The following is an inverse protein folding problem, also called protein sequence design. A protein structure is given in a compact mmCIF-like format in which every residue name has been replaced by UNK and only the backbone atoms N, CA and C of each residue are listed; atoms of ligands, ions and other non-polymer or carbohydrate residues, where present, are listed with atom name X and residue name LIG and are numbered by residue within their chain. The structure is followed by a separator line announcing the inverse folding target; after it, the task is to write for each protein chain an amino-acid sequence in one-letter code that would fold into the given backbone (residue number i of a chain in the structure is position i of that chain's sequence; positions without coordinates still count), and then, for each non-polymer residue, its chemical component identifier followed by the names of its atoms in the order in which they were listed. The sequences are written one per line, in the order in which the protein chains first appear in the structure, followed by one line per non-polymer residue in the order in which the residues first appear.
data_IF_450886135895
#
_entry.id   IF_450886135895
#
_cell.length_a   1.000
_cell.length_b   1.000
_cell.length_c   1.000
_cell.angle_alpha   90.00
_cell.angle_beta   90.00
_cell.angle_gamma   90.00
#
_symmetry.space_group_name_H-M   'P 1'
#
loop_
_entity.id
_entity.type
_entity.pdbx_description
1 polymer ?
#
# COMPACT_ATOMS: atom_id res chain seq x y z
N UNK A 1 -9.48 5.64 -9.36
CA UNK A 1 -8.63 4.48 -8.95
C UNK A 1 -8.38 3.27 -7.99
N UNK A 2 -8.44 2.36 -8.08
CA UNK A 2 -8.72 1.13 -7.06
C UNK A 2 -7.12 1.03 -5.92
N UNK A 3 -7.10 0.65 -5.01
CA UNK A 3 -6.22 0.15 -4.19
C UNK A 3 -6.92 -0.83 -3.50
N UNK A 4 -5.61 -2.08 -3.60
CA UNK A 4 -5.80 -3.21 -2.85
C UNK A 4 -5.02 -3.38 -2.12
N UNK A 5 -5.49 -2.92 -0.42
CA UNK A 5 -4.49 -3.38 0.84
C UNK A 5 -4.54 -4.70 0.94
N UNK A 6 -3.19 -5.18 1.22
CA UNK A 6 -2.84 -6.37 1.79
C UNK A 6 -2.43 -6.58 3.01
N UNK A 7 -3.41 -7.37 4.00
CA UNK A 7 -2.58 -7.18 5.22
C UNK A 7 -2.84 -8.26 6.21
N UNK A 8 -2.60 -8.59 7.32
CA UNK A 8 -2.88 -9.21 8.71
C UNK A 8 -4.00 -8.90 9.47
N UNK A 9 -4.49 -7.35 9.31
CA UNK A 9 -5.03 -6.53 9.88
C UNK A 9 -5.85 -5.93 9.67
N UNK A 10 -6.78 -6.09 8.70
CA UNK A 10 -7.74 -5.19 8.17
C UNK A 10 -8.74 -4.35 8.57
N UNK A 11 -8.96 -4.66 9.95
CA UNK A 11 -9.82 -3.74 11.14
C UNK A 11 -9.08 -2.76 11.67
N UNK A 12 -7.83 -2.33 11.13
CA UNK A 12 -6.97 -0.68 11.32
C UNK A 12 -7.38 0.11 10.29
N UNK A 13 -7.59 -0.66 9.70
CA UNK A 13 -8.24 0.12 8.30
C UNK A 13 -9.84 1.37 8.66
N UNK A 14 -10.58 0.18 9.29
CA UNK A 14 -12.31 0.74 9.50
C UNK A 14 -12.18 2.05 10.06
N UNK A 15 -11.72 2.54 10.87
CA UNK A 15 -11.50 3.94 11.24
C UNK A 15 -10.85 4.92 9.79
N UNK A 16 -9.87 4.30 9.43
CA UNK A 16 -9.58 5.25 8.48
C UNK A 16 -9.92 5.54 7.69
N UNK A 17 -10.88 4.77 6.86
CA UNK A 17 -11.73 4.80 5.25
C UNK A 17 -12.62 5.27 5.52
N UNK A 18 -13.65 5.48 6.57
CA UNK A 18 -14.72 6.26 7.14
C UNK A 18 -14.60 7.72 7.30
N UNK A 19 -13.40 8.49 7.58
CA UNK A 19 -13.77 9.64 7.78
C UNK A 19 -12.76 10.68 6.31
N UNK A 20 -13.42 11.74 7.15
CA UNK A 20 -12.95 12.95 5.78
C UNK A 20 -12.84 12.62 4.52
N UNK A 21 -11.90 13.58 4.02
CA UNK A 21 -11.73 13.15 2.37
C UNK A 21 -11.74 11.97 1.69
N UNK A 22 -11.37 11.36 2.51
CA UNK A 22 -11.14 9.68 1.99
C UNK A 22 -12.45 8.93 1.84
N UNK A 23 -13.27 8.94 2.67
CA UNK A 23 -14.75 8.75 3.07
C UNK A 23 -15.53 9.35 1.66
N UNK A 24 -15.56 10.66 1.33
CA UNK A 24 -16.03 11.40 0.68
C UNK A 24 -15.64 11.05 -1.32
N UNK A 25 -14.44 10.46 -1.24
CA UNK A 25 -13.99 10.37 -2.51
C UNK A 25 -14.21 8.74 -3.01
N UNK A 26 -14.59 7.89 -1.69
CA UNK A 26 -15.24 6.52 -1.55
C UNK A 26 -16.32 6.39 -2.38
N UNK A 27 -17.24 7.14 -0.97
CA UNK A 27 -18.45 7.30 -1.49
C UNK A 27 -19.29 8.25 -2.57
N UNK A 28 -18.06 9.01 -3.47
CA UNK A 28 -18.57 9.66 -4.37
C UNK A 28 -18.12 8.38 -5.99
N UNK A 29 -17.53 7.23 -5.51
CA UNK A 29 -17.08 6.58 -6.79
C UNK A 29 -15.77 7.09 -7.29
N UNK A 30 -15.17 7.64 -6.63
CA UNK A 30 -13.76 8.54 -7.37
C UNK A 30 -12.47 7.28 -7.58
N UNK A 31 -12.86 6.63 -6.23
CA UNK A 31 -11.88 5.60 -5.39
C UNK A 31 -12.46 4.32 -4.91
N UNK A 32 -11.46 3.67 -5.28
CA UNK A 32 -12.00 2.16 -4.60
C UNK A 32 -10.86 2.05 -3.49
N UNK A 33 -11.33 1.03 -2.51
CA UNK A 33 -10.18 0.66 -1.61
C UNK A 33 -10.41 -0.58 -0.98
N UNK A 34 -10.41 -1.68 -1.53
CA UNK A 34 -10.46 -3.14 -0.88
C UNK A 34 -9.32 -3.57 0.25
N UNK A 35 -9.47 -4.12 1.37
CA UNK A 35 -8.66 -4.11 2.63
C UNK A 35 -9.07 -6.10 2.02
N UNK A 36 -7.81 -6.38 2.21
CA UNK A 36 -7.74 -8.17 1.91
C UNK A 36 -6.87 -8.67 3.12
N UNK A 37 -7.59 -9.86 4.40
CA UNK A 37 -6.87 -10.44 5.07
C UNK A 37 -6.16 -11.66 4.23
N UNK A 38 -4.71 -11.51 3.94
CA UNK A 38 -3.75 -12.29 3.94
C UNK A 38 -4.02 -13.76 4.28
N UNK A 39 -4.62 -13.99 5.29
CA UNK A 39 -4.57 -15.28 5.96
C UNK A 39 -6.11 -15.87 5.19
N UNK A 40 -6.54 -15.03 4.46
CA UNK A 40 -7.52 -15.76 3.24
C UNK A 40 -7.13 -17.09 2.35
N UNK A 41 -5.78 -16.44 1.93
CA UNK A 41 -4.97 -16.94 0.99
C UNK A 41 -3.94 -18.12 1.80
N UNK A 42 -4.00 -18.66 3.10
CA UNK A 42 -3.26 -19.74 3.65
C UNK A 42 -3.90 -20.61 2.74
N UNK A 43 -2.58 -21.74 3.70
CA UNK A 43 -3.03 -23.17 2.88
C UNK A 43 -3.09 -23.69 4.05
N UNK A 44 -2.96 -23.45 5.50
CA UNK A 44 -3.88 -23.82 6.82
C UNK A 44 -4.89 -23.70 6.86
N UNK A 45 -5.84 -24.36 6.65
CA UNK A 45 -7.30 -24.24 6.32
C UNK A 45 -7.99 -24.43 7.96
N UNK A 46 -7.07 -25.14 8.87
CA UNK A 46 -7.01 -25.14 10.42
C UNK A 46 -6.74 -23.85 11.26
N UNK A 47 -5.51 -23.27 11.28
CA UNK A 47 -4.81 -22.16 11.73
C UNK A 47 -4.71 -20.94 10.80
N UNK A 48 -5.29 -21.17 9.94
CA UNK A 48 -4.40 -19.69 9.00
C UNK A 48 -3.04 -19.23 8.66
N UNK A 49 -2.45 -20.23 9.20
CA UNK A 49 -1.17 -20.15 9.60
C UNK A 49 -0.36 -18.86 8.28
N UNK A 50 0.48 -18.38 7.69
CA UNK A 50 0.90 -17.50 6.76
C UNK A 50 2.22 -16.96 7.23
N UNK A 51 2.50 -17.19 8.26
CA UNK A 51 4.20 -16.75 8.70
C UNK A 51 5.27 -18.31 9.51
N UNK A 52 6.12 -18.40 9.35
CA UNK A 52 7.19 -19.38 9.64
C UNK A 52 8.77 -18.55 10.18
N UNK A 53 9.39 -19.27 11.09
CA UNK A 53 10.39 -19.28 11.69
C UNK A 53 11.42 -18.83 10.37
N UNK A 54 12.24 -17.62 10.44
CA UNK A 54 13.34 -17.87 9.60
C UNK A 54 14.32 -19.09 9.61
N UNK A 55 14.53 -19.91 8.54
CA UNK A 55 15.81 -20.54 8.56
C UNK A 55 17.22 -19.97 8.34
N UNK A 56 18.35 -20.61 9.28
CA UNK A 56 19.18 -19.85 9.68
C UNK A 56 19.33 -19.67 11.12
N UNK A 57 17.62 -19.28 11.64
CA UNK A 57 17.55 -19.27 13.64
C UNK A 57 17.63 -17.66 13.48
N UNK A 58 16.75 -17.09 14.37
CA UNK A 58 17.18 -15.76 15.15
C UNK A 58 15.44 -15.59 15.61
N UNK A 59 15.40 -14.67 16.37
CA UNK A 59 13.86 -14.09 16.51
C UNK A 59 13.13 -13.80 15.38
N UNK A 60 11.93 -13.45 16.08
CA UNK A 60 10.34 -13.12 14.82
C UNK A 60 10.18 -14.43 14.11
N UNK A 61 9.37 -14.09 13.01
CA UNK A 61 8.72 -14.79 12.61
C UNK A 61 8.68 -14.37 11.09
N UNK A 62 8.66 -14.62 9.74
CA UNK A 62 8.61 -14.47 7.97
C UNK A 62 7.19 -14.75 7.86
N UNK A 63 6.59 -13.56 6.85
CA UNK A 63 5.50 -13.97 6.23
C UNK A 63 5.78 -15.08 4.76
N UNK A 64 5.78 -15.99 4.73
CA UNK A 64 5.64 -17.25 3.69
C UNK A 64 5.06 -17.10 2.04
N UNK A 65 5.48 -17.75 1.47
CA UNK A 65 5.92 -17.03 0.15
C UNK A 65 4.76 -17.67 -0.34
N UNK A 66 3.95 -18.48 -0.48
CA UNK A 66 2.49 -19.26 -1.07
C UNK A 66 1.60 -18.49 -0.48
N UNK A 67 1.26 -17.79 0.79
CA UNK A 67 0.01 -17.35 0.43
C UNK A 67 -0.02 -15.72 -0.09
N UNK A 68 1.56 -15.14 -0.10
CA UNK A 68 1.37 -14.13 -0.65
C UNK A 68 1.25 -13.70 -2.24
N UNK A 69 2.10 -14.81 -2.71
CA UNK A 69 1.48 -15.12 -4.30
C UNK A 69 0.45 -15.67 -4.36
N UNK A 70 -0.07 -16.27 -3.97
CA UNK A 70 -1.72 -16.68 -4.14
C UNK A 70 -2.51 -15.70 -4.49
N UNK A 71 -2.56 -14.49 -3.04
CA UNK A 71 -3.68 -13.27 -2.58
C UNK A 71 -2.95 -12.33 -3.80
N UNK A 72 -1.88 -12.31 -4.41
CA UNK A 72 -1.51 -10.93 -5.49
C UNK A 72 -1.69 -11.73 -6.86
N UNK A 73 -1.40 -12.74 -6.96
CA UNK A 73 -2.17 -13.46 -8.28
C UNK A 73 -3.55 -13.67 -8.76
N UNK A 74 -4.43 -13.90 -7.64
CA UNK A 74 -5.76 -13.94 -6.86
C UNK A 74 -6.45 -12.84 -7.42
N UNK A 75 -5.66 -11.48 -6.69
CA UNK A 75 -6.02 -9.77 -6.72
C UNK A 75 -5.72 -9.28 -8.10
N UNK A 76 -5.03 -9.85 -8.85
CA UNK A 76 -4.31 -9.07 -10.40
C UNK A 76 -5.48 -9.70 -11.29
N UNK A 77 -6.31 -11.30 -10.81
CA UNK A 77 -7.13 -12.16 -11.68
C UNK A 77 -8.59 -11.01 -11.84
N UNK A 78 -8.50 -10.32 -10.70
CA UNK A 78 -9.91 -9.58 -10.71
C UNK A 78 -10.20 -8.67 -11.55
N UNK A 79 -9.42 -8.24 -12.10
CA UNK A 79 -9.65 -7.13 -13.17
C UNK A 79 -8.35 -6.94 -14.02
N UNK A 80 -8.47 -7.16 -15.17
CA UNK A 80 -7.24 -7.36 -16.23
C UNK A 80 -6.55 -6.37 -15.93
N UNK A 81 -6.57 -5.11 -15.97
CA UNK A 81 -5.76 -3.79 -15.75
C UNK A 81 -4.68 -3.98 -15.09
N UNK A 82 -3.73 -3.72 -15.95
CA UNK A 82 -2.03 -3.58 -14.98
C UNK A 82 -2.24 -3.14 -13.53
N UNK A 83 -1.91 -4.00 -12.64
CA UNK A 83 -1.77 -3.39 -11.22
C UNK A 83 -0.46 -3.43 -10.82
N UNK A 84 0.16 -1.96 -10.12
CA UNK A 84 1.00 -1.71 -9.57
C UNK A 84 1.39 -2.77 -8.53
N UNK A 85 2.65 -3.72 -8.19
CA UNK A 85 2.60 -4.07 -7.48
C UNK A 85 3.57 -3.95 -5.79
N UNK A 86 3.45 -3.28 -4.90
CA UNK A 86 4.06 -2.57 -3.97
C UNK A 86 4.41 -3.13 -2.54
N UNK A 87 5.41 -3.57 -2.93
CA UNK A 87 6.07 -3.40 -1.20
C UNK A 87 6.38 -3.11 -0.35
N UNK A 88 5.73 -2.51 0.78
CA UNK A 88 6.16 -1.52 2.16
C UNK A 88 7.20 -1.85 2.61
N UNK A 89 8.49 -1.79 2.67
CA UNK A 89 9.58 -2.24 3.11
C UNK A 89 10.78 -0.66 3.54
N UNK A 90 11.20 -0.88 4.70
CA UNK A 90 12.33 0.40 4.72
C UNK A 90 13.60 -0.02 3.78
N UNK A 91 13.83 -0.61 2.91
CA UNK A 91 14.82 -1.21 2.22
C UNK A 91 14.44 -0.75 0.44
N UNK A 92 12.99 -0.26 0.62
CA UNK A 92 12.89 0.38 -1.00
C UNK A 92 13.07 1.70 -1.00
N UNK A 93 12.97 2.38 -2.10
CA UNK A 93 13.10 3.67 -2.69
C UNK A 93 12.37 4.54 -1.50
N UNK A 94 12.91 5.43 -0.65
CA UNK A 94 12.00 6.48 -0.48
C UNK A 94 11.04 7.45 -1.41
N UNK A 95 9.74 7.32 0.04
CA UNK A 95 8.49 8.14 -1.38
C UNK A 95 8.92 9.50 -0.96
N UNK A 96 8.89 9.84 -2.01
CA UNK A 96 8.88 11.63 -2.05
C UNK A 96 7.61 11.60 -3.61
N UNK A 97 7.49 12.75 -3.51
CA UNK A 97 5.95 14.01 -4.14
C UNK A 97 6.00 12.95 -5.38
N UNK A 98 7.25 13.01 -6.26
CA UNK A 98 7.67 12.18 -7.75
C UNK A 98 6.95 10.96 -7.61
N UNK A 99 7.26 9.92 -6.64
CA UNK A 99 6.84 9.22 -6.76
C UNK A 99 5.64 8.48 -6.49
N UNK A 100 4.47 9.90 -5.98
CA UNK A 100 3.35 10.05 -5.70
C UNK A 100 2.39 10.02 -6.73
N UNK A 101 3.16 11.21 -7.63
CA UNK A 101 2.68 11.29 -9.03
C UNK A 101 3.04 10.70 -10.19
N UNK A 102 4.18 9.23 -9.98
CA UNK A 102 4.33 8.73 -10.72
C UNK A 102 2.47 7.21 -10.50
N UNK A 103 2.41 7.50 -9.38
CA UNK A 103 1.05 6.00 -8.70
C UNK A 103 -0.05 6.63 -9.12
N UNK A 104 -0.57 7.34 -8.68
CA UNK A 104 -1.56 8.51 -9.04
C UNK A 104 -2.44 7.91 -10.30
N UNK A 105 -1.29 8.14 -11.10
CA UNK A 105 -2.28 7.84 -12.93
C UNK A 105 -2.27 6.31 -12.95
N UNK A 106 -1.67 5.46 -12.33
CA UNK A 106 -1.33 4.19 -12.46
C UNK A 106 -2.70 3.75 -12.78
N UNK A 107 -4.09 4.02 -11.72
CA UNK A 107 -5.22 3.60 -11.87
C UNK A 107 -5.12 1.99 -11.08
N UNK A 108 -4.54 1.28 -10.37
CA UNK A 108 -4.34 0.10 -9.70
C UNK A 108 -3.25 0.17 -8.91
N UNK A 109 -3.45 -0.21 -7.52
CA UNK A 109 -2.48 -0.36 -7.19
C UNK A 109 -2.64 -1.66 -5.97
N UNK A 110 -1.52 -2.73 -5.68
CA UNK A 110 -1.70 -3.27 -4.35
C UNK A 110 -0.57 -3.16 -3.77
N UNK A 111 -0.99 -2.87 -2.38
CA UNK A 111 -0.20 -2.79 -1.33
C UNK A 111 -0.02 -3.56 -0.56
N UNK A 112 1.39 -4.31 -0.31
CA UNK A 112 2.05 -5.90 0.20
C UNK A 112 1.73 -4.96 1.92
N UNK A 113 1.37 -4.72 2.63
CA UNK A 113 1.78 -4.43 4.11
C UNK A 113 2.57 -5.60 4.75
N UNK A 114 3.75 -5.40 5.04
CA UNK A 114 4.91 -6.37 6.12
C UNK A 114 4.24 -6.05 7.66
N UNK A 115 4.62 -7.50 8.55
CA UNK A 115 4.66 -7.61 9.67
C UNK A 115 5.92 -8.80 9.99
N UNK A 116 5.69 -8.96 11.41
CA UNK A 116 7.35 -9.84 11.86
C UNK A 116 8.36 -9.05 11.03
N UNK A 117 9.40 -10.39 11.12
CA UNK A 117 10.54 -9.82 10.25
C UNK A 117 10.57 -9.36 9.23
N UNK A 118 9.19 -9.47 8.26
CA UNK A 118 8.93 -8.77 7.13
C UNK A 118 8.79 -10.36 5.80
N UNK A 119 9.15 -10.77 5.18
CA UNK A 119 8.76 -11.57 3.90
C UNK A 119 10.03 -12.28 3.68
N UNK A 120 9.33 -13.85 3.29
CA UNK A 120 10.24 -14.50 2.94
C UNK A 120 10.97 -14.01 1.33
N UNK A 121 12.73 -13.79 1.21
CA UNK A 121 12.88 -12.93 -0.05
C UNK A 121 12.62 -13.94 -1.21
N UNK A 122 12.16 -14.96 -1.67
CA UNK A 122 11.17 -15.36 -2.57
C UNK A 122 10.00 -14.49 -3.09
N UNK A 123 9.50 -13.60 -2.41
CA UNK A 123 8.37 -13.17 -3.00
C UNK A 123 8.82 -12.15 -3.51
N UNK A 124 9.63 -11.43 -3.40
CA UNK A 124 10.01 -10.49 -4.10
C UNK A 124 10.86 -10.79 -5.38
N UNK A 125 11.70 -11.88 -5.56
CA UNK A 125 12.06 -12.75 -6.42
C UNK A 125 11.13 -13.31 -7.57
N UNK A 126 9.67 -13.70 -7.15
CA UNK A 126 8.90 -14.10 -8.06
C UNK A 126 8.03 -13.27 -8.14
N UNK A 127 7.09 -12.22 -7.70
CA UNK A 127 6.58 -11.30 -7.55
C UNK A 127 6.50 -9.91 -8.25
N UNK A 128 8.36 -9.24 -7.95
CA UNK A 128 9.20 -8.29 -8.87
C UNK A 128 8.52 -7.19 -8.49
N UNK A 129 7.94 -6.83 -6.96
CA UNK A 129 7.27 -5.55 -6.98
C UNK A 129 8.15 -4.22 -6.83
N UNK A 130 7.52 -3.11 -6.78
CA UNK A 130 8.30 -2.26 -6.69
C UNK A 130 8.30 -1.88 -4.71
N UNK A 131 9.82 -1.90 -4.79
CA UNK A 131 9.51 -1.56 -3.22
C UNK A 131 9.96 -0.38 -2.62
N UNK A 132 9.03 0.05 -1.26
CA UNK A 132 8.46 1.38 -0.91
C UNK A 132 9.17 1.65 -0.15
N UNK A 133 9.78 2.66 0.63
CA UNK A 133 9.60 3.25 1.95
C UNK A 133 9.19 4.10 2.54
N UNK A 134 8.51 4.49 3.44
CA UNK A 134 8.34 5.94 3.89
C UNK A 134 8.97 6.82 4.42
N UNK A 135 10.19 6.59 4.59
CA UNK A 135 10.96 7.51 5.37
C UNK A 135 12.59 6.10 6.04
N UNK A 136 13.50 6.95 6.72
CA UNK A 136 14.25 5.89 7.76
C UNK A 136 14.12 5.67 8.58
N UNK A 137 13.21 4.95 9.27
CA UNK A 137 12.45 4.80 10.19
C UNK A 137 11.90 3.35 10.58
N UNK A 138 11.69 2.75 11.62
CA UNK A 138 10.94 1.16 11.35
C UNK A 138 10.07 1.52 12.02
N UNK A 139 8.55 0.84 11.52
CA UNK A 139 7.20 0.42 11.82
C UNK A 139 6.99 -0.85 12.32
N UNK A 140 5.51 -1.06 13.12
CA UNK A 140 5.39 -2.55 13.46
C UNK A 140 4.92 -2.88 12.22
N UNK A 141 4.56 -2.71 11.56
CA UNK A 141 3.97 -3.04 10.06
C UNK A 141 3.52 -1.94 8.79
N UNK A 142 3.20 -2.43 7.49
CA UNK A 142 3.08 -2.02 6.57
C UNK A 142 2.05 -1.00 6.45
N UNK A 143 1.02 -1.33 7.52
CA UNK A 143 -0.41 -0.80 7.32
C UNK A 143 -0.03 0.59 7.33
N UNK A 144 0.39 1.66 8.81
CA UNK A 144 0.53 3.13 8.55
C UNK A 144 1.37 3.39 6.96
N UNK A 145 2.21 3.35 6.68
CA UNK A 145 2.79 3.21 5.51
C UNK A 145 1.79 2.96 3.86
N UNK A 146 0.99 2.50 4.16
CA UNK A 146 -0.53 1.69 2.89
C UNK A 146 -0.95 3.09 3.05
N UNK A 147 -1.16 3.75 4.50
CA UNK A 147 -2.25 4.58 4.83
C UNK A 147 -1.26 6.28 4.36
N UNK A 148 -0.40 6.33 4.20
CA UNK A 148 1.00 7.53 3.76
C UNK A 148 0.36 7.42 2.16
N UNK A 149 0.77 6.59 2.17
CA UNK A 149 0.90 6.29 -0.01
C UNK A 149 -0.49 6.39 -0.47
N UNK A 150 -1.94 6.25 0.23
CA UNK A 150 -3.15 6.27 -0.23
C UNK A 150 -3.58 7.53 0.18
N UNK A 151 -2.96 8.29 1.29
CA UNK A 151 -3.67 9.69 1.78
C UNK A 151 -2.71 10.85 0.72
N UNK A 152 -1.17 10.39 0.49
CA UNK A 152 -0.86 11.02 -0.75
C UNK A 152 -1.26 11.06 -1.95
N UNK A 153 -1.33 9.58 -2.26
CA UNK A 153 -1.91 9.34 -4.15
C UNK A 153 -4.04 10.09 -4.38
N UNK A 154 -4.55 9.91 -3.33
CA UNK A 154 -5.72 10.51 -3.29
C UNK A 154 -6.32 11.93 -3.29
N UNK A 155 -5.18 12.44 -3.12
CA UNK A 155 -5.25 14.19 -3.10
C UNK A 155 -5.46 14.27 -4.77
N UNK A 156 -4.08 13.31 -5.54
CA UNK A 156 -3.96 14.03 -6.67
C UNK A 156 -4.92 13.20 -7.90
N UNK A 157 -6.29 12.63 -7.12
CA UNK A 157 -7.13 12.28 -8.33
C UNK A 157 -8.66 13.13 -7.99
N UNK A 158 -8.67 13.26 -9.84
CA UNK A 158 -9.49 14.96 -9.90
C UNK A 158 -10.85 14.56 -9.60
N UNK A 159 -11.21 15.80 -8.89
CA UNK A 159 -12.68 15.73 -8.24
C UNK A 159 -12.67 15.45 -6.60
N UNK A 160 -11.04 14.85 -6.04
CA UNK A 160 -11.04 14.72 -4.57
C UNK A 160 -10.88 15.69 -3.94
N UNK A 161 -10.15 16.70 -4.21
CA UNK A 161 -9.14 18.27 -3.51
C UNK A 161 -10.78 19.41 -3.54
N UNK A 162 -11.74 18.96 -4.93
CA UNK A 162 -12.53 20.01 -4.61
C UNK A 162 -11.97 20.92 -6.36
N UNK A 163 -10.49 21.81 -5.78
CA UNK A 163 -10.25 22.51 -6.99
C UNK A 163 -8.87 22.00 -7.03
N UNK A 164 -8.42 21.66 -8.60
CA UNK A 164 -7.81 21.22 -9.40
C UNK A 164 -6.27 21.44 -8.80
N UNK A 165 -6.39 23.32 -8.55
CA UNK A 165 -4.74 24.03 -8.18
C UNK A 165 -4.66 23.88 -6.96
N UNK A 166 -5.19 23.32 -5.56
CA UNK A 166 -4.76 22.62 -4.76
C UNK A 166 -4.20 22.34 -4.67
N UNK A 167 -4.07 20.76 -5.44
CA UNK A 167 -2.45 20.14 -5.38
C UNK A 167 -1.21 20.55 -6.41
N UNK A 168 -1.75 21.48 -7.02
CA UNK A 168 -0.62 22.04 -7.84
C UNK A 168 0.59 22.91 -7.08
N UNK A 169 -0.06 24.22 -6.10
CA UNK A 169 0.73 24.97 -6.02
C UNK A 169 1.59 24.23 -4.39
N UNK A 170 1.06 23.35 -3.89
CA UNK A 170 1.69 22.15 -2.62
C UNK A 170 2.87 22.27 -2.68
N UNK A 171 3.28 22.01 -1.39
CA UNK A 171 4.78 22.25 -1.06
C UNK A 171 5.26 20.39 -1.69
N UNK A 172 6.18 21.03 -2.29
CA UNK A 172 6.90 19.66 -3.38
C UNK A 172 5.91 19.32 -4.62
N UNK A 173 5.06 20.01 -4.78
CA UNK A 173 4.24 19.19 -5.97
C UNK A 173 4.91 19.74 -7.51
N UNK A 174 4.01 19.32 -8.49
CA UNK A 174 4.47 19.65 -9.80
C UNK A 174 4.79 21.36 -9.95
N UNK A 175 3.87 21.82 -9.99
CA UNK A 175 3.91 23.52 -9.70
C UNK A 175 5.17 23.69 -8.77
N UNK A 176 5.30 23.34 -7.62
CA UNK A 176 6.11 23.79 -6.74
C UNK A 176 6.96 23.05 -6.04
N UNK A 177 8.21 22.30 -6.32
CA UNK A 177 9.44 21.78 -5.94
C UNK A 177 9.77 22.09 -4.66
N UNK A 178 9.08 23.20 -3.79
CA UNK A 178 10.15 23.37 -2.59
C UNK A 178 9.08 23.77 -1.89
N UNK A 179 8.98 24.31 -0.30
CA UNK A 179 7.93 24.43 0.35
C UNK A 179 7.22 25.71 -0.02
N UNK A 180 5.94 25.42 0.72
CA UNK A 180 4.90 26.83 0.22
C UNK A 180 5.47 28.19 0.89
N UNK A 181 4.76 28.99 0.53
CA UNK A 181 4.49 30.29 1.55
C UNK A 181 3.85 30.49 2.69
N UNK A 182 3.83 31.05 3.93
CA UNK A 182 3.38 31.29 4.92
C UNK A 182 1.67 31.83 5.01
N UNK A 183 1.15 31.54 5.26
CA UNK A 183 -0.36 32.18 5.62
C UNK A 183 -1.15 32.49 6.58
#
# INVERSE_FOLDING_TARGET
MRIDVVTLFPEIFSGYLTQSLLAKAIDKGLIEIAVHNLRDWSTDEKHHKVDDRPYGGGPGMLICVEPVVRCVESLRAIDPRPAELVLLTPQGRRLDQTIVEEFAPRGRLILLCGRYEGFDHRVVEILKPTELSVGDFVLNGGEVAAMIVIDAAIRLIPGVLGDEQSSWDDSFSRGNRILEFPQ
#
